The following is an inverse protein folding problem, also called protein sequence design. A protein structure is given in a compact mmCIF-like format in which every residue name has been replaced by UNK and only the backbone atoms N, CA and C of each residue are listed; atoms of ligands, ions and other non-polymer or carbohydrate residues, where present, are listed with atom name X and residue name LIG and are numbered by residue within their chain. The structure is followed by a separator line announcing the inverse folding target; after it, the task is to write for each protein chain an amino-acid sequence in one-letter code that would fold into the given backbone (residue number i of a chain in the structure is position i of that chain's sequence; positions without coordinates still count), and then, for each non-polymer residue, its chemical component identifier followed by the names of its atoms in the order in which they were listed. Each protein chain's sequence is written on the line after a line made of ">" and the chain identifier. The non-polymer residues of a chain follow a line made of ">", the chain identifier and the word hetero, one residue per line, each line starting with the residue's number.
data_IF_730296960711
#
_entry.id   IF_730296960711
#
_cell.length_a   1.000
_cell.length_b   1.000
_cell.length_c   1.000
_cell.angle_alpha   90.00
_cell.angle_beta   90.00
_cell.angle_gamma   90.00
#
_symmetry.space_group_name_H-M   'P 1'
#
loop_
_entity.id
_entity.type
_entity.pdbx_description
1 polymer ?
#
# COMPACT_ATOMS: atom_id res chain seq x y z
N UNK A 1 9.32 58.15 15.00
CA UNK A 1 9.94 56.90 13.54
C UNK A 1 8.19 56.85 13.29
N UNK A 2 7.88 57.69 12.02
CA UNK A 2 6.84 57.51 12.29
C UNK A 2 5.99 56.67 10.81
N UNK A 3 5.22 55.73 11.67
CA UNK A 3 4.77 54.09 10.80
C UNK A 3 3.76 55.31 9.33
N UNK A 4 4.71 55.01 8.54
CA UNK A 4 3.66 55.86 7.02
C UNK A 4 2.70 54.64 6.84
N UNK A 5 1.70 54.60 7.73
CA UNK A 5 0.11 54.31 7.00
C UNK A 5 -0.89 54.39 5.60
N UNK A 6 0.12 53.52 4.98
CA UNK A 6 -0.39 53.86 2.90
C UNK A 6 -1.77 53.69 3.65
N UNK A 7 -2.63 54.83 3.69
CA UNK A 7 -4.05 54.97 4.14
C UNK A 7 -4.71 55.29 2.44
N UNK A 8 -6.10 54.26 2.24
CA UNK A 8 -6.46 54.27 0.92
C UNK A 8 -7.42 55.60 0.94
N UNK A 9 -8.17 55.89 -0.27
CA UNK A 9 -8.83 57.40 -0.55
C UNK A 9 -9.97 56.79 -0.06
N UNK A 10 -10.91 57.65 0.71
CA UNK A 10 -12.16 57.05 0.64
C UNK A 10 -12.65 56.26 -0.22
N UNK A 11 -13.63 55.12 -0.25
CA UNK A 11 -13.89 54.44 -1.39
C UNK A 11 -12.97 53.94 -2.57
N UNK A 12 -11.55 53.63 -2.07
CA UNK A 12 -10.69 53.28 -3.16
C UNK A 12 -10.67 51.75 -2.15
N UNK A 13 -10.89 51.55 -0.69
CA UNK A 13 -10.54 50.67 -0.31
C UNK A 13 -10.88 49.12 -0.05
N UNK A 14 -11.61 49.03 -1.96
CA UNK A 14 -12.18 47.51 -1.49
C UNK A 14 -11.67 47.48 -3.51
N UNK A 15 -10.49 48.24 -3.85
CA UNK A 15 -10.23 48.29 -5.08
C UNK A 15 -8.79 47.03 -4.79
N UNK A 16 -8.33 46.26 -5.74
CA UNK A 16 -7.14 45.49 -6.06
C UNK A 16 -6.30 45.86 -5.43
N UNK A 17 -5.97 47.23 -5.74
CA UNK A 17 -4.57 47.86 -4.66
C UNK A 17 -4.56 48.40 -3.72
N UNK A 18 -5.66 48.04 -3.22
CA UNK A 18 -6.19 48.71 -1.45
C UNK A 18 -5.23 48.07 -0.28
N UNK A 19 -4.43 49.14 0.51
CA UNK A 19 -3.41 48.54 1.09
C UNK A 19 -4.32 47.37 2.30
N UNK A 20 -5.38 47.66 2.67
CA UNK A 20 -6.41 46.37 3.23
C UNK A 20 -5.81 45.40 2.67
N UNK A 21 -6.13 44.94 1.18
CA UNK A 21 -6.13 43.71 -0.12
C UNK A 21 -4.52 43.03 0.28
N UNK A 22 -3.77 44.48 0.25
CA UNK A 22 -2.08 43.99 0.23
C UNK A 22 -1.72 43.83 1.41
N UNK A 23 -2.05 43.84 2.62
CA UNK A 23 -2.04 43.48 3.70
C UNK A 23 -2.78 42.08 4.02
N UNK A 24 -3.53 42.11 3.64
CA UNK A 24 -4.15 40.42 3.46
C UNK A 24 -3.26 40.01 3.14
N UNK A 25 -3.49 39.80 1.89
CA UNK A 25 -2.47 38.98 0.65
C UNK A 25 -1.14 38.66 1.04
N UNK A 26 -0.56 39.34 1.49
CA UNK A 26 0.75 39.32 2.13
C UNK A 26 0.72 38.36 3.42
N UNK A 27 -0.16 38.75 4.23
CA UNK A 27 -0.54 38.13 5.52
C UNK A 27 -1.46 36.64 5.58
N UNK A 28 -1.95 36.88 4.50
CA UNK A 28 -2.22 34.76 3.69
C UNK A 28 -1.52 34.20 3.31
N UNK A 29 -0.49 34.50 2.48
CA UNK A 29 0.32 34.04 1.71
C UNK A 29 1.69 33.80 2.91
N UNK A 30 2.02 34.35 3.65
CA UNK A 30 3.12 34.13 4.59
C UNK A 30 2.82 32.94 5.30
N UNK A 31 0.50 33.10 5.98
CA UNK A 31 0.29 32.07 6.68
C UNK A 31 -0.01 30.45 5.99
N UNK A 32 -0.27 30.66 4.46
CA UNK A 32 -0.63 29.68 3.51
C UNK A 32 1.00 29.35 3.46
N UNK A 33 2.33 29.81 3.16
CA UNK A 33 3.91 29.39 3.39
C UNK A 33 4.02 28.33 4.59
N UNK A 34 4.06 28.40 5.58
CA UNK A 34 3.69 28.19 6.60
C UNK A 34 3.50 26.96 6.56
N UNK A 35 1.96 26.86 6.45
CA UNK A 35 0.86 25.69 6.52
C UNK A 35 1.08 24.70 5.60
N UNK A 36 1.82 25.42 4.39
CA UNK A 36 2.03 24.34 3.22
C UNK A 36 3.25 23.70 3.24
N UNK A 37 4.58 24.40 3.91
CA UNK A 37 5.71 23.51 4.28
C UNK A 37 5.94 22.56 5.18
N UNK A 38 4.56 22.86 6.57
CA UNK A 38 4.28 21.71 7.84
C UNK A 38 3.93 20.23 7.12
N UNK A 39 2.28 20.51 5.84
CA UNK A 39 2.06 19.49 4.90
C UNK A 39 3.32 18.81 4.08
N UNK A 40 3.82 19.78 3.34
CA UNK A 40 4.93 19.20 2.83
C UNK A 40 6.04 17.89 3.36
N UNK A 41 5.92 18.87 5.01
CA UNK A 41 6.92 18.07 5.94
C UNK A 41 6.30 16.74 6.68
N UNK A 42 5.11 16.78 6.66
CA UNK A 42 4.38 15.33 7.01
C UNK A 42 3.90 14.65 6.32
N UNK A 43 3.79 14.91 4.60
CA UNK A 43 3.86 13.79 3.92
C UNK A 43 5.03 13.42 3.58
N UNK A 44 5.82 13.78 3.96
CA UNK A 44 7.40 13.06 3.46
C UNK A 44 8.05 12.16 4.65
N UNK A 45 7.19 12.36 6.01
CA UNK A 45 7.40 11.25 6.87
C UNK A 45 6.23 10.12 6.65
N UNK A 46 4.71 10.81 6.09
CA UNK A 46 4.04 9.74 5.93
C UNK A 46 4.54 8.78 4.40
N UNK A 47 5.21 9.05 4.04
CA UNK A 47 5.91 8.29 2.48
C UNK A 47 6.98 7.25 2.91
N UNK A 48 8.10 8.23 3.83
CA UNK A 48 8.61 7.00 4.72
C UNK A 48 8.11 5.72 5.21
N UNK A 49 6.80 6.47 6.05
CA UNK A 49 6.26 4.94 7.11
C UNK A 49 5.89 4.20 5.99
N UNK A 50 5.25 4.69 4.96
CA UNK A 50 4.12 3.91 3.89
C UNK A 50 5.54 2.69 3.58
N UNK A 51 6.33 3.60 2.55
CA UNK A 51 7.46 2.66 2.13
C UNK A 51 8.20 1.84 3.06
N UNK A 52 8.59 2.17 4.40
CA UNK A 52 8.51 1.25 4.82
C UNK A 52 7.82 -0.01 5.40
N UNK A 53 6.48 0.09 5.48
CA UNK A 53 5.63 -0.33 5.80
C UNK A 53 5.43 -1.85 5.03
N UNK A 54 5.30 -1.13 3.38
CA UNK A 54 5.01 -1.63 2.27
C UNK A 54 6.22 -3.05 2.17
N UNK A 55 7.77 -2.42 2.77
CA UNK A 55 8.83 -3.22 2.22
C UNK A 55 8.57 -4.61 3.35
N UNK A 56 8.10 -4.19 4.72
CA UNK A 56 8.10 -5.31 5.86
C UNK A 56 6.87 -6.18 5.20
N UNK A 57 5.73 -5.76 4.30
CA UNK A 57 4.11 -6.41 4.24
C UNK A 57 5.03 -7.30 3.10
N UNK A 58 5.63 -7.04 2.29
CA UNK A 58 6.40 -7.70 1.27
C UNK A 58 6.77 -8.77 1.72
N UNK A 59 7.70 -8.56 2.72
CA UNK A 59 8.44 -9.69 3.06
C UNK A 59 7.28 -10.97 3.74
N UNK A 60 6.16 -10.37 4.56
CA UNK A 60 4.99 -11.38 4.95
C UNK A 60 4.07 -11.86 3.49
N UNK A 61 3.90 -10.83 2.61
CA UNK A 61 3.79 -11.66 1.38
C UNK A 61 4.16 -12.92 0.83
N UNK A 62 5.50 -12.72 0.59
CA UNK A 62 6.63 -13.60 0.33
C UNK A 62 6.43 -14.97 0.66
N UNK A 63 6.37 -15.00 2.20
CA UNK A 63 6.52 -15.89 3.43
C UNK A 63 5.14 -16.78 3.19
N UNK A 64 3.95 -15.74 3.10
CA UNK A 64 2.55 -16.44 3.11
C UNK A 64 2.54 -17.16 2.32
N UNK A 65 2.37 -16.44 0.84
CA UNK A 65 2.31 -16.88 -0.43
C UNK A 65 3.43 -18.49 -0.78
N UNK A 66 4.66 -18.55 -0.06
CA UNK A 66 5.08 -19.50 -0.27
C UNK A 66 4.36 -20.66 0.65
N UNK A 67 3.98 -20.41 1.49
CA UNK A 67 3.29 -21.22 2.41
C UNK A 67 1.62 -21.65 1.62
N UNK A 68 1.33 -20.99 0.68
CA UNK A 68 0.37 -21.23 0.32
C UNK A 68 0.87 -22.35 -1.26
N UNK A 69 1.31 -22.55 -1.94
CA UNK A 69 2.38 -23.34 -2.84
C UNK A 69 2.04 -24.75 -2.37
N UNK A 70 2.16 -25.51 -2.81
CA UNK A 70 2.31 -27.26 -2.89
C UNK A 70 3.72 -27.62 -2.63
N UNK A 71 4.38 -27.78 -1.42
CA UNK A 71 5.45 -28.24 -1.66
C UNK A 71 5.83 -29.55 -2.06
N UNK A 72 6.64 -29.18 -3.15
CA UNK A 72 6.93 -30.00 -4.77
C UNK A 72 7.84 -31.29 -4.09
N UNK A 73 8.86 -30.67 -3.19
CA UNK A 73 9.53 -31.85 -2.28
C UNK A 73 8.50 -33.01 -1.24
N UNK A 74 7.20 -32.52 -0.93
CA UNK A 74 6.22 -33.15 -0.56
C UNK A 74 5.46 -34.23 -1.24
N UNK A 75 5.20 -33.56 -2.26
CA UNK A 75 4.01 -34.18 -3.41
C UNK A 75 4.98 -35.30 -4.11
N UNK A 76 5.84 -34.69 -4.97
CA UNK A 76 6.80 -35.61 -5.37
C UNK A 76 7.52 -37.35 -4.32
N UNK A 77 7.83 -36.59 -3.12
CA UNK A 77 8.18 -37.60 -2.38
C UNK A 77 6.64 -39.10 -2.21
N UNK A 78 5.52 -38.18 -1.66
CA UNK A 78 4.34 -39.22 -1.82
C UNK A 78 4.26 -39.54 -3.05
N UNK A 79 4.30 -38.82 -3.97
CA UNK A 79 3.69 -40.08 -5.06
C UNK A 79 4.57 -40.48 -5.70
N UNK A 80 6.45 -40.36 -5.57
CA UNK A 80 7.30 -42.04 -5.78
C UNK A 80 7.10 -42.71 -4.70
N UNK A 81 6.59 -42.62 -3.17
CA UNK A 81 6.06 -43.46 -2.41
C UNK A 81 4.33 -44.45 -2.69
N UNK A 82 4.11 -43.66 -3.38
CA UNK A 82 2.80 -43.80 -4.42
C UNK A 82 3.51 -44.96 -5.12
N UNK A 83 3.60 -44.83 -6.22
CA UNK A 83 4.38 -45.53 -7.48
C UNK A 83 4.75 -46.67 -6.88
N UNK A 84 5.85 -46.68 -5.76
CA UNK A 84 6.34 -47.63 -5.27
C UNK A 84 5.89 -49.11 -4.53
N UNK A 85 4.70 -48.09 -4.17
CA UNK A 85 3.44 -49.47 -3.13
C UNK A 85 3.04 -49.67 -4.61
N UNK A 86 2.14 -48.80 -5.49
CA UNK A 86 1.55 -49.41 -6.62
C UNK A 86 2.87 -50.28 -7.41
N UNK A 87 3.65 -50.54 -7.60
CA UNK A 87 4.25 -51.63 -7.99
C UNK A 87 4.71 -52.29 -7.36
N UNK A 88 4.97 -52.47 -6.06
CA UNK A 88 4.94 -53.88 -4.93
C UNK A 88 3.67 -54.76 -4.82
N UNK A 89 2.31 -54.09 -4.79
CA UNK A 89 1.11 -54.22 -4.79
C UNK A 89 0.64 -55.06 -6.26
N UNK A 90 1.33 -54.70 -7.15
CA UNK A 90 0.67 -55.11 -8.67
C UNK A 90 -0.16 -55.82 -8.38
N UNK A 91 0.34 -57.56 -8.09
CA UNK A 91 -0.81 -58.61 -8.18
C UNK A 91 -1.94 -58.72 -7.03
N UNK A 92 -2.22 -57.63 -6.34
CA UNK A 92 -3.33 -58.00 -5.36
C UNK A 92 -4.27 -56.60 -5.81
N UNK A 93 -5.48 -56.96 -6.25
CA UNK A 93 -6.09 -56.57 -6.92
C UNK A 93 -7.48 -55.24 -5.67
N UNK A 94 -6.73 -55.96 -4.56
CA UNK A 94 -8.16 -55.66 -3.62
C UNK A 94 -7.31 -54.18 -3.05
N UNK A 95 -5.62 -54.64 -3.13
CA UNK A 95 -5.11 -53.29 -2.48
C UNK A 95 -5.18 -52.26 -3.66
N UNK A 96 -5.25 -52.24 -4.73
CA UNK A 96 -5.59 -51.51 -5.76
C UNK A 96 -6.42 -50.14 -5.88
N UNK A 97 -7.36 -50.72 -5.28
CA UNK A 97 -8.90 -50.09 -4.33
C UNK A 97 -8.30 -49.38 -3.31
N UNK A 98 -7.54 -49.49 -2.70
CA UNK A 98 -7.71 -48.92 -1.12
C UNK A 98 -6.17 -47.67 -1.33
N UNK A 99 -5.77 -47.80 -2.54
CA UNK A 99 -4.84 -46.73 -3.18
C UNK A 99 -5.50 -45.12 -3.35
N UNK A 100 -5.50 -44.06 -2.32
CA UNK A 100 -6.26 -42.63 -2.89
C UNK A 100 -5.52 -42.37 -4.23
N UNK A 101 -6.40 -42.04 -4.89
CA UNK A 101 -6.06 -41.47 -6.12
C UNK A 101 -5.36 -40.92 -6.37
N UNK A 102 -4.52 -40.55 -7.67
CA UNK A 102 -3.56 -39.70 -8.04
C UNK A 102 -4.19 -38.14 -7.61
N UNK A 103 -5.84 -37.94 -8.13
CA UNK A 103 -6.30 -36.61 -7.67
C UNK A 103 -6.39 -36.30 -6.54
N UNK A 104 -6.64 -37.58 -5.46
CA UNK A 104 -6.72 -36.76 -3.88
C UNK A 104 -5.17 -36.85 -3.51
N UNK A 105 -3.96 -37.11 -3.69
CA UNK A 105 -2.51 -36.56 -3.39
C UNK A 105 -2.61 -35.44 -3.97
N UNK A 106 -2.79 -34.96 -5.34
CA UNK A 106 -2.99 -33.66 -5.92
C UNK A 106 -3.46 -32.73 -5.83
N UNK A 107 -4.80 -32.84 -4.80
CA UNK A 107 -5.74 -32.03 -4.48
C UNK A 107 -5.20 -31.41 -2.95
N UNK A 108 -4.33 -30.27 -3.33
CA UNK A 108 -3.72 -29.03 -2.43
C UNK A 108 -4.72 -28.48 -1.93
N UNK A 109 -5.56 -28.75 -1.03
CA UNK A 109 -7.02 -28.08 -0.48
C UNK A 109 -6.25 -26.81 0.73
N UNK A 110 -5.82 -26.00 -0.05
CA UNK A 110 -5.26 -25.01 1.03
C UNK A 110 -6.74 -24.31 1.87
N UNK A 111 -6.17 -24.39 3.03
CA UNK A 111 -6.99 -23.86 4.11
C UNK A 111 -7.26 -22.36 3.67
N UNK A 112 -8.87 -22.56 3.77
CA UNK A 112 -9.47 -21.10 3.79
C UNK A 112 -9.05 -20.03 4.71
N UNK A 113 -8.55 -20.34 5.83
CA UNK A 113 -7.76 -19.31 6.68
C UNK A 113 -6.42 -18.84 6.13
N UNK A 114 -5.39 -19.58 5.27
CA UNK A 114 -4.48 -19.09 4.85
C UNK A 114 -4.88 -18.24 3.57
N UNK A 115 -5.73 -18.70 2.70
CA UNK A 115 -6.33 -17.74 1.62
C UNK A 115 -6.63 -15.96 2.18
N UNK A 116 -7.43 -16.25 3.50
CA UNK A 116 -7.56 -14.90 4.03
C UNK A 116 -6.62 -13.92 4.12
N UNK A 117 -5.90 -14.89 4.88
CA UNK A 117 -4.82 -14.02 5.15
C UNK A 117 -3.56 -13.34 4.28
N UNK A 118 -3.18 -14.71 3.17
CA UNK A 118 -2.61 -13.65 1.84
C UNK A 118 -3.57 -12.31 1.08
N UNK A 119 -4.93 -12.63 0.79
CA UNK A 119 -5.61 -11.49 0.74
C UNK A 119 -5.37 -10.48 1.55
N UNK A 120 -5.44 -10.37 2.80
CA UNK A 120 -5.28 -9.19 3.71
C UNK A 120 -3.66 -9.12 3.59
N UNK A 121 -2.80 -9.95 3.24
CA UNK A 121 -1.91 -9.09 3.26
C UNK A 121 -1.48 -8.31 1.82
N UNK A 122 -2.09 -8.46 1.00
CA UNK A 122 -2.19 -8.29 -0.54
C UNK A 122 -3.25 -6.78 -0.69
N UNK A 123 -4.27 -6.81 0.48
CA UNK A 123 -4.75 -5.34 0.91
C UNK A 123 -4.48 -4.59 1.21
N UNK A 124 -3.48 -5.00 2.53
CA UNK A 124 -2.37 -4.40 2.74
C UNK A 124 -1.69 -3.59 2.42
N UNK A 125 -1.03 -4.08 1.36
CA UNK A 125 -0.03 -3.71 0.85
C UNK A 125 -0.62 -2.32 -0.21
N UNK A 126 -1.91 -2.62 -0.90
CA UNK A 126 -2.86 -2.01 -1.94
C UNK A 126 -3.42 -1.00 -1.33
N UNK A 127 -3.23 -0.64 0.36
CA UNK A 127 -4.22 0.56 0.77
C UNK A 127 -2.89 1.33 1.32
N UNK A 128 -1.42 0.79 1.28
CA UNK A 128 -0.40 1.30 1.80
C UNK A 128 0.42 2.30 0.03
N UNK A 129 -0.18 1.86 -0.95
CA UNK A 129 0.79 2.06 -2.07
C UNK A 129 -0.61 3.31 -2.75
N UNK A 130 -1.84 3.12 -1.95
CA UNK A 130 -3.30 4.25 -2.23
C UNK A 130 -2.28 5.37 -1.26
N UNK A 131 -2.02 5.18 -0.12
CA UNK A 131 -1.97 6.52 0.78
C UNK A 131 -0.62 6.67 0.07
N UNK A 132 0.39 6.21 -0.75
CA UNK A 132 1.64 7.15 -1.04
C UNK A 132 1.07 7.67 -2.29
N UNK A 133 0.30 7.34 -2.72
CA UNK A 133 -0.35 7.97 -4.59
C UNK A 133 -1.28 9.61 -3.77
N UNK A 134 -2.03 9.07 -3.08
CA UNK A 134 -2.71 10.37 -2.22
C UNK A 134 -1.88 11.38 -1.88
N UNK A 135 -0.51 10.74 -0.61
CA UNK A 135 -0.18 11.96 -0.71
C UNK A 135 0.68 12.68 -1.62
N UNK A 136 1.27 11.69 -2.80
CA UNK A 136 1.97 12.81 -3.59
C UNK A 136 0.91 13.26 -4.44
N UNK A 137 -0.26 13.24 -5.00
CA UNK A 137 -1.10 13.87 -5.33
C UNK A 137 -1.45 15.23 -4.49
N UNK A 138 -1.36 15.31 -3.36
CA UNK A 138 -1.52 15.85 -2.43
C UNK A 138 -0.36 17.48 -2.70
N UNK A 139 1.10 16.54 -2.58
CA UNK A 139 2.26 17.30 -2.60
C UNK A 139 2.08 17.91 -4.32
N UNK A 140 1.73 17.26 -5.15
CA UNK A 140 1.41 18.57 -6.75
C UNK A 140 0.61 19.18 -6.96
N UNK A 141 -0.81 18.90 -5.92
CA UNK A 141 -1.21 20.19 -5.32
C UNK A 141 -1.28 21.55 -4.98
N UNK A 142 -0.26 21.21 -3.73
CA UNK A 142 0.26 22.49 -2.78
C UNK A 142 1.60 23.08 -3.48
N UNK A 143 1.87 21.97 -4.37
CA UNK A 143 2.47 22.75 -5.21
C UNK A 143 2.36 23.55 -6.04
N UNK A 144 1.46 23.48 -6.60
CA UNK A 144 0.69 24.32 -7.61
C UNK A 144 -0.28 25.29 -7.22
N UNK A 145 -0.59 25.43 -5.95
CA UNK A 145 -1.31 26.44 -4.88
C UNK A 145 -0.12 27.58 -4.53
N UNK A 146 0.94 26.92 -4.50
CA UNK A 146 2.21 28.39 -4.03
C UNK A 146 2.65 28.78 -5.36
N UNK A 147 2.53 28.11 -6.73
CA UNK A 147 2.90 28.47 -8.00
C UNK A 147 2.20 29.54 -8.64
N UNK A 148 0.65 30.07 -7.60
CA UNK A 148 0.22 31.01 -8.01
C UNK A 148 0.36 31.83 -7.44
#
# INVERSE_FOLDING_TARGET
>A
MADDVRTDRLGEELSEDSAVWLTYVTTASAHDTEIVDGWNKGLDVLLIFASLFSAVVTSFVIASSALLQPDYGQVNALLSAHILSALTNAGNASFLSSIPSPDQILTFQTSTSSQAVNILWFAALGFSLASVLVAMLAKQWLSAYMSE
#
